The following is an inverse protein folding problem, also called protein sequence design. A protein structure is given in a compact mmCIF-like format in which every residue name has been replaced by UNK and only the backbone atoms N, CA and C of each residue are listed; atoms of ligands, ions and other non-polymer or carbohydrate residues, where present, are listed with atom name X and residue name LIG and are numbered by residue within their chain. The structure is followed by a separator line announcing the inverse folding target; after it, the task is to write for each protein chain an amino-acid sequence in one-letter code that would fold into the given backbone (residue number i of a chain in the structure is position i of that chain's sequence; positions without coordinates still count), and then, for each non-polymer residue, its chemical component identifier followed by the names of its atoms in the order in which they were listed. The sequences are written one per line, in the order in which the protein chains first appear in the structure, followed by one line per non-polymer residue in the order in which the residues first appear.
data_IF_650461481489
#
_entry.id   IF_650461481489
#
_cell.length_a   1.000
_cell.length_b   1.000
_cell.length_c   1.000
_cell.angle_alpha   90.00
_cell.angle_beta   90.00
_cell.angle_gamma   90.00
#
_symmetry.space_group_name_H-M   'P 1'
#
loop_
_entity.id
_entity.type
_entity.pdbx_description
1 polymer ?
#
# COMPACT_ATOMS: atom_id res chain seq x y z
N UNK A 1 13.92 -18.54 5.49
CA UNK A 1 12.95 -18.17 4.58
C UNK A 1 13.74 -19.22 3.30
N UNK A 2 12.56 -19.48 2.43
CA UNK A 2 13.04 -20.46 1.64
C UNK A 2 12.78 -19.85 0.39
N UNK A 3 13.49 -20.64 -0.91
CA UNK A 3 13.00 -19.84 -2.25
C UNK A 3 11.31 -19.77 -2.96
N UNK A 4 11.01 -20.62 -2.50
CA UNK A 4 9.50 -20.88 -2.68
C UNK A 4 8.41 -20.33 -1.63
N UNK A 5 8.88 -20.12 -0.43
CA UNK A 5 8.28 -18.75 0.12
C UNK A 5 8.51 -17.24 -0.09
N UNK A 6 9.35 -17.11 -0.37
CA UNK A 6 9.73 -15.95 -0.80
C UNK A 6 8.59 -15.41 -2.30
N UNK A 7 8.86 -16.52 -3.10
CA UNK A 7 7.92 -16.72 -4.55
C UNK A 7 6.60 -16.54 -4.32
N UNK A 8 6.13 -17.54 -3.16
CA UNK A 8 4.60 -17.33 -2.51
C UNK A 8 4.24 -15.77 -1.94
N UNK A 9 5.23 -14.99 -1.82
CA UNK A 9 4.92 -13.31 -1.42
C UNK A 9 4.69 -12.50 -2.87
N UNK A 10 5.07 -13.00 -3.56
CA UNK A 10 4.87 -12.00 -4.97
C UNK A 10 4.08 -12.99 -5.81
N UNK A 11 3.11 -14.35 -5.29
CA UNK A 11 2.09 -14.87 -6.18
C UNK A 11 0.80 -14.17 -6.08
N UNK A 12 0.19 -14.09 -7.25
CA UNK A 12 -1.42 -13.67 -6.45
C UNK A 12 -2.32 -14.42 -6.53
N UNK A 13 -3.51 -14.35 -6.13
CA UNK A 13 -4.26 -15.34 -5.95
C UNK A 13 -4.51 -16.13 -7.31
N UNK A 14 -4.66 -15.46 -8.16
CA UNK A 14 -4.95 -16.02 -9.44
C UNK A 14 -3.53 -16.85 -10.12
N UNK A 15 -2.15 -17.66 -9.18
CA UNK A 15 -1.36 -17.79 -9.61
C UNK A 15 -0.32 -17.14 -10.25
N UNK A 16 -0.54 -15.95 -10.93
CA UNK A 16 0.41 -15.30 -11.36
C UNK A 16 1.54 -14.62 -10.70
N UNK A 17 2.65 -15.03 -11.00
CA UNK A 17 3.82 -14.04 -10.31
C UNK A 17 4.18 -12.98 -10.82
N UNK A 18 4.38 -11.71 -9.94
CA UNK A 18 4.52 -10.32 -9.93
C UNK A 18 5.80 -10.14 -8.57
N UNK A 19 6.70 -9.92 -9.54
CA UNK A 19 7.83 -8.82 -8.72
C UNK A 19 7.96 -7.54 -9.79
N UNK A 20 8.16 -6.68 -8.50
CA UNK A 20 8.45 -5.41 -9.26
C UNK A 20 9.47 -4.65 -8.36
N UNK A 21 9.85 -3.52 -8.53
CA UNK A 21 10.96 -2.48 -7.58
C UNK A 21 10.12 -1.05 -7.51
N UNK A 22 10.65 -0.79 -6.46
CA UNK A 22 10.03 0.80 -6.77
C UNK A 22 10.35 1.97 -7.79
N UNK A 23 10.19 2.25 -8.37
CA UNK A 23 10.71 3.26 -9.43
C UNK A 23 11.34 4.84 -8.96
N UNK A 24 10.62 5.28 -7.72
CA UNK A 24 11.01 5.90 -7.28
C UNK A 24 10.87 6.60 -5.49
N UNK A 25 11.63 7.31 -4.81
CA UNK A 25 11.58 7.74 -3.55
C UNK A 25 10.18 7.01 -3.32
N UNK A 26 9.92 6.31 -1.62
CA UNK A 26 8.75 6.45 -1.11
C UNK A 26 8.44 8.25 -0.36
N UNK A 27 7.27 8.14 -0.79
CA UNK A 27 6.70 9.56 0.20
C UNK A 27 5.24 8.65 0.90
N UNK A 28 5.04 8.72 1.83
CA UNK A 28 4.19 7.69 3.07
C UNK A 28 3.53 9.14 3.37
N UNK A 29 2.38 8.82 3.37
CA UNK A 29 1.23 9.29 4.19
C UNK A 29 0.24 8.31 4.85
N UNK A 30 -0.08 9.02 6.28
CA UNK A 30 -0.36 7.86 7.28
C UNK A 30 -2.12 8.11 7.59
N UNK A 31 -2.90 7.92 7.38
CA UNK A 31 -4.59 8.34 7.71
C UNK A 31 -5.02 6.89 8.96
N UNK A 32 -5.83 7.96 9.98
CA UNK A 32 -6.38 7.56 11.16
C UNK A 32 -5.43 6.94 11.98
N UNK A 33 -4.50 7.80 12.56
CA UNK A 33 -4.25 7.76 13.59
C UNK A 33 -3.32 8.96 14.41
N UNK A 34 -2.55 8.70 15.59
CA UNK A 34 -2.16 9.92 16.05
C UNK A 34 -0.69 9.88 15.72
N UNK A 35 -0.35 11.42 15.81
CA UNK A 35 0.95 11.75 16.04
C UNK A 35 2.02 11.08 16.12
N UNK A 36 2.05 10.16 17.69
CA UNK A 36 3.20 9.34 18.20
C UNK A 36 2.97 8.13 17.36
N UNK A 37 1.78 7.75 16.77
CA UNK A 37 2.08 6.20 16.16
C UNK A 37 2.33 6.77 14.44
N UNK A 38 1.85 8.05 14.07
CA UNK A 38 2.62 8.61 12.76
C UNK A 38 3.83 8.31 12.57
N UNK A 39 4.75 8.40 14.07
CA UNK A 39 6.06 8.80 14.09
C UNK A 39 6.43 7.19 14.17
N UNK A 40 6.40 6.69 14.51
CA UNK A 40 6.30 5.01 14.89
C UNK A 40 6.31 4.78 13.24
N UNK A 41 5.43 4.45 12.56
CA UNK A 41 4.83 3.81 11.08
C UNK A 41 5.88 4.48 10.53
N UNK A 42 6.27 5.80 10.17
CA UNK A 42 7.06 6.61 9.25
C UNK A 42 8.50 5.78 9.96
N UNK A 43 9.20 5.86 10.54
CA UNK A 43 10.25 4.99 11.51
C UNK A 43 10.50 3.37 10.95
N UNK A 44 9.11 2.91 10.92
CA UNK A 44 9.36 1.70 10.28
C UNK A 44 9.54 1.46 8.67
N UNK A 45 8.75 2.64 7.94
CA UNK A 45 9.35 3.20 7.08
C UNK A 45 10.65 3.33 6.63
N UNK A 46 11.49 4.32 7.14
CA UNK A 46 12.68 4.46 7.43
C UNK A 46 13.84 3.47 7.42
N UNK A 47 13.42 2.59 8.40
CA UNK A 47 14.02 0.97 8.80
C UNK A 47 14.53 0.17 7.71
N UNK A 48 13.06 0.11 6.75
CA UNK A 48 13.11 -1.03 5.64
C UNK A 48 13.69 -0.65 4.59
N UNK A 49 13.59 0.85 4.19
CA UNK A 49 13.56 1.41 3.02
C UNK A 49 15.46 1.53 3.43
N UNK A 50 16.26 1.81 4.22
CA UNK A 50 17.44 1.74 4.44
C UNK A 50 18.25 0.20 4.43
N UNK A 51 17.57 -0.47 4.83
CA UNK A 51 17.66 -2.01 4.65
C UNK A 51 18.04 -2.23 2.86
N UNK A 52 16.86 -1.92 2.11
CA UNK A 52 16.82 -1.82 0.99
C UNK A 52 17.52 -1.12 -0.04
N UNK A 53 18.71 -0.02 0.70
CA UNK A 53 19.30 0.72 -0.17
C UNK A 53 17.83 1.70 -1.46
N UNK A 54 16.95 1.97 -0.36
CA UNK A 54 15.96 2.91 -1.19
C UNK A 54 15.84 4.34 -0.29
N UNK A 55 15.22 5.19 -1.16
CA UNK A 55 15.23 6.61 -0.60
C UNK A 55 13.95 6.80 -0.41
N UNK A 56 13.67 7.84 1.22
CA UNK A 56 12.20 8.33 0.97
C UNK A 56 12.03 9.49 0.34
N UNK A 57 11.78 10.25 0.38
CA UNK A 57 10.70 11.76 -0.06
C UNK A 57 10.02 11.85 1.34
N UNK A 58 10.05 13.47 1.01
CA UNK A 58 8.89 14.15 1.91
C UNK A 58 6.88 14.25 0.86
N UNK A 59 7.75 14.77 -0.32
CA UNK A 59 6.72 14.42 -1.24
C UNK A 59 7.25 13.69 -2.66
N UNK A 60 6.24 13.34 -3.40
CA UNK A 60 6.39 12.85 -4.85
C UNK A 60 5.83 13.97 -5.62
N UNK A 61 6.78 14.21 -6.60
CA UNK A 61 6.63 15.23 -7.95
C UNK A 61 5.54 15.24 -8.28
N UNK A 62 4.80 14.01 -8.53
CA UNK A 62 3.51 13.48 -9.61
C UNK A 62 2.21 13.37 -8.57
N UNK A 63 2.58 12.62 -7.68
CA UNK A 63 1.76 12.24 -7.08
C UNK A 63 0.92 13.17 -5.32
N UNK A 64 1.95 13.94 -5.18
CA UNK A 64 2.11 14.69 -3.55
C UNK A 64 2.64 13.62 -2.93
N UNK A 65 1.82 12.52 -2.59
CA UNK A 65 2.42 10.92 -1.85
C UNK A 65 1.98 9.42 -2.89
N UNK A 66 3.01 8.82 -2.58
CA UNK A 66 2.74 7.55 -2.69
C UNK A 66 2.67 6.59 -2.72
N UNK A 67 2.50 6.35 -0.96
CA UNK A 67 2.45 5.13 -0.12
C UNK A 67 1.40 5.20 0.97
N UNK A 68 0.17 5.11 0.95
CA UNK A 68 -1.14 5.84 1.43
C UNK A 68 -1.28 4.53 2.34
N UNK A 69 -1.27 4.60 3.44
CA UNK A 69 -1.26 3.76 4.87
C UNK A 69 -2.56 4.27 5.28
N UNK A 70 -3.72 3.58 5.18
CA UNK A 70 -4.88 3.72 6.58
C UNK A 70 -5.10 2.48 7.63
N UNK A 71 -5.70 3.05 8.56
CA UNK A 71 -5.81 2.45 10.04
C UNK A 71 -7.37 2.42 10.12
N UNK A 72 -8.02 1.90 10.07
CA UNK A 72 -9.52 1.58 10.18
C UNK A 72 -10.13 0.65 11.33
N UNK A 73 -10.98 0.81 11.60
CA UNK A 73 -11.64 0.24 12.51
C UNK A 73 -12.75 -1.06 11.99
N UNK A 74 -12.49 -0.40 10.96
CA UNK A 74 -13.87 -1.62 10.10
C UNK A 74 -14.07 -1.08 8.22
N UNK A 75 -13.90 -1.64 7.90
CA UNK A 75 -13.87 -1.77 5.92
C UNK A 75 -14.46 -0.28 5.19
N UNK A 76 -16.09 -0.60 6.02
CA UNK A 76 -16.94 0.27 5.56
C UNK A 76 -16.40 1.55 5.86
N UNK A 77 -15.56 2.52 6.50
CA UNK A 77 -14.92 3.62 6.33
C UNK A 77 -14.17 3.78 4.92
N UNK A 78 -13.89 2.58 4.34
CA UNK A 78 -13.35 3.50 3.49
C UNK A 78 -14.54 3.97 2.16
N UNK A 79 -15.83 3.37 1.72
CA UNK A 79 -16.62 3.89 1.39
C UNK A 79 -17.33 5.08 1.47
N UNK A 80 -17.01 5.51 3.00
CA UNK A 80 -17.55 6.74 3.61
C UNK A 80 -16.18 7.73 2.83
N UNK A 81 -14.99 7.74 2.58
CA UNK A 81 -13.90 8.74 2.56
C UNK A 81 -14.37 8.89 1.78
N UNK A 82 -14.17 10.77 1.13
CA UNK A 82 -14.57 11.28 0.18
C UNK A 82 -13.60 11.02 -1.13
N UNK A 83 -13.61 10.73 -2.52
CA UNK A 83 -12.78 10.56 -3.19
C UNK A 83 -12.39 9.54 -3.36
N UNK A 84 -11.89 8.64 -2.57
CA UNK A 84 -11.62 7.58 -2.79
C UNK A 84 -12.00 6.20 -3.68
N UNK A 85 -13.42 6.41 -4.11
CA UNK A 85 -13.51 5.80 -5.19
C UNK A 85 -13.02 6.15 -6.61
N UNK A 86 -12.61 7.67 -6.55
CA UNK A 86 -11.58 7.71 -7.89
C UNK A 86 -10.52 7.26 -7.59
N UNK A 87 -9.65 7.01 -6.39
CA UNK A 87 -8.33 6.58 -6.68
C UNK A 87 -8.42 5.36 -7.15
N UNK A 88 -9.66 4.48 -6.41
CA UNK A 88 -9.64 3.15 -5.69
C UNK A 88 -10.95 2.56 -6.71
N UNK A 89 -11.19 2.04 -8.08
CA UNK A 89 -12.14 1.75 -8.72
C UNK A 89 -12.60 0.46 -8.88
N UNK A 90 -13.98 0.11 -8.49
CA UNK A 90 -14.77 -0.36 -7.49
C UNK A 90 -14.81 -0.72 -6.33
N UNK A 91 -14.31 0.59 -5.52
CA UNK A 91 -14.08 0.59 -3.80
C UNK A 91 -15.11 -0.41 -3.34
N UNK A 92 -17.03 0.09 -3.40
CA UNK A 92 -17.63 -0.57 -2.73
C UNK A 92 -17.70 -2.10 -2.99
N UNK A 93 -17.84 -2.75 -4.20
CA UNK A 93 -17.76 -4.41 -4.31
C UNK A 93 -16.26 -5.00 -3.61
N UNK A 94 -15.22 -4.07 -3.83
CA UNK A 94 -13.95 -4.76 -2.99
C UNK A 94 -13.80 -4.91 -1.58
N UNK A 95 -14.95 -3.64 -0.91
CA UNK A 95 -14.85 -3.19 0.90
C UNK A 95 -15.80 -4.65 0.90
N UNK A 96 -17.27 -4.85 0.15
CA UNK A 96 -17.88 -5.75 0.37
C UNK A 96 -17.38 -7.23 0.07
N UNK A 97 -16.48 -7.29 -0.52
CA UNK A 97 -15.56 -8.97 -0.61
C UNK A 97 -14.69 -9.41 0.83
N UNK A 98 -13.76 -7.88 1.22
CA UNK A 98 -13.54 -8.05 2.56
C UNK A 98 -13.86 -8.06 3.32
N UNK A 99 -14.95 -7.89 3.85
CA UNK A 99 -15.96 -8.02 4.55
C UNK A 99 -16.19 -9.31 4.90
N UNK A 100 -16.80 -10.13 3.88
CA UNK A 100 -17.09 -11.36 3.47
C UNK A 100 -15.81 -12.57 3.49
N UNK A 101 -14.45 -12.03 3.34
CA UNK A 101 -13.95 -12.71 3.35
C UNK A 101 -13.01 -12.76 4.77
N UNK A 102 -13.43 -11.85 5.87
CA UNK A 102 -13.17 -11.63 7.26
C UNK A 102 -11.65 -11.26 7.23
N UNK A 103 -11.26 -10.45 5.91
CA UNK A 103 -10.15 -9.59 5.56
C UNK A 103 -9.76 -8.72 6.97
N UNK A 104 -7.96 -9.01 7.19
CA UNK A 104 -7.54 -7.87 8.10
C UNK A 104 -6.73 -6.94 7.68
N UNK A 105 -6.21 -7.28 6.31
CA UNK A 105 -5.48 -6.13 5.52
C UNK A 105 -5.73 -6.85 4.07
N UNK A 106 -5.29 -5.26 3.66
CA UNK A 106 -5.87 -5.45 2.24
C UNK A 106 -4.63 -4.51 1.35
N UNK A 107 -3.39 -4.48 0.03
CA UNK A 107 -2.77 -3.84 -0.37
C UNK A 107 -3.22 -3.81 -1.81
N UNK A 108 -3.00 -2.44 -2.62
CA UNK A 108 -3.18 -2.53 -4.07
C UNK A 108 -1.84 -1.61 -4.32
N UNK A 109 -1.46 -2.22 -5.47
CA UNK A 109 -0.07 -1.65 -6.44
C UNK A 109 -0.65 -1.40 -7.61
N UNK A 110 0.20 0.07 -7.49
CA UNK A 110 0.08 0.47 -9.15
C UNK A 110 1.39 0.84 -9.82
N UNK A 111 1.18 -0.05 -10.82
CA UNK A 111 2.84 0.41 -11.87
C UNK A 111 2.50 1.47 -13.10
N UNK A 112 3.91 1.80 -13.14
CA UNK A 112 3.97 2.97 -14.42
C UNK A 112 4.56 2.07 -15.46
N UNK A 113 4.68 3.02 -16.22
CA UNK A 113 4.76 2.28 -18.07
C UNK A 113 6.40 1.32 -18.18
N UNK A 114 7.11 1.32 -17.27
CA UNK A 114 8.02 0.65 -17.03
C UNK A 114 8.44 -0.90 -16.32
N UNK A 115 7.08 -0.57 -15.33
CA UNK A 115 6.73 -1.84 -14.65
C UNK A 115 7.19 -1.77 -13.26
N UNK A 116 7.81 -0.40 -12.99
CA UNK A 116 7.70 0.14 -11.76
C UNK A 116 7.15 0.16 -10.79
N UNK A 117 6.86 -0.09 -9.39
CA UNK A 117 5.96 0.46 -8.64
C UNK A 117 6.15 1.79 -8.22
N UNK A 118 4.75 2.28 -8.76
CA UNK A 118 4.32 3.86 -8.99
C UNK A 118 3.76 4.38 -7.47
N UNK A 119 2.99 3.46 -6.91
CA UNK A 119 1.74 4.12 -5.32
C UNK A 119 1.53 2.24 -5.07
N UNK A 120 1.33 2.58 -3.56
CA UNK A 120 0.84 1.71 -2.88
C UNK A 120 -0.31 2.16 -1.95
N UNK A 121 -1.24 1.63 -1.56
CA UNK A 121 -2.42 1.62 -0.83
C UNK A 121 -2.58 0.54 -0.20
N UNK A 122 -2.36 0.53 1.26
CA UNK A 122 -2.17 -0.30 2.81
C UNK A 122 -3.19 0.26 3.11
N UNK A 123 -4.65 -1.08 3.72
CA UNK A 123 -5.19 -1.01 4.65
C UNK A 123 -5.46 -1.92 5.39
#
# INVERSE_FOLDING_TARGET
MTPEEVTAHFTRADGTYRFARWGRPLAPVVFGVEAETLAIVKGAFEAVTVLANHAMAETDPELGANTMVFFLREWRELTDTPNLDRLIPDLGPLVDRLIGSDANQYRIFRFDNANAIQACFIF
#
